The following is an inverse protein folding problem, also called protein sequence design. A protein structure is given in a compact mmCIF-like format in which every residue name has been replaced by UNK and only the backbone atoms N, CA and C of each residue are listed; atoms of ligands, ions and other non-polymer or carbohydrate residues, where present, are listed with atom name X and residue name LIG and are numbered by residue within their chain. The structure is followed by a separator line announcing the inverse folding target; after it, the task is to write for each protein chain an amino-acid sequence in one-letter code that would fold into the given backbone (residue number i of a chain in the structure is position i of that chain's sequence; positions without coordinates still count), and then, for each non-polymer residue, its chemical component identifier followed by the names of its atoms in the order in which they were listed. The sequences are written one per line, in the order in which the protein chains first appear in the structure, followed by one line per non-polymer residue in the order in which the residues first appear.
data_IF_679586984679
#
_entry.id   IF_679586984679
#
_cell.length_a   1.000
_cell.length_b   1.000
_cell.length_c   1.000
_cell.angle_alpha   90.00
_cell.angle_beta   90.00
_cell.angle_gamma   90.00
#
_symmetry.space_group_name_H-M   'P 1'
#
loop_
_entity.id
_entity.type
_entity.pdbx_description
1 polymer ?
#
# COMPACT_ATOMS: atom_id res chain seq x y z
N UNK A 1 17.12 -14.11 23.90
CA UNK A 1 15.75 -13.37 24.25
C UNK A 1 14.74 -14.50 23.00
N UNK A 2 13.99 -15.37 23.56
CA UNK A 2 13.44 -16.37 22.09
C UNK A 2 11.81 -15.30 22.18
N UNK A 3 11.47 -15.34 20.31
CA UNK A 3 10.69 -14.59 20.39
C UNK A 3 9.51 -15.89 20.30
N UNK A 4 8.54 -15.73 21.28
CA UNK A 4 7.53 -16.77 20.67
C UNK A 4 6.73 -16.10 19.40
N UNK A 5 6.15 -16.67 18.90
CA UNK A 5 5.22 -16.47 17.62
C UNK A 5 3.99 -15.94 18.29
N UNK A 6 3.20 -15.13 18.32
CA UNK A 6 1.50 -15.11 18.67
C UNK A 6 1.06 -15.91 18.43
N UNK A 7 0.58 -16.76 19.73
CA UNK A 7 -0.51 -17.62 19.45
C UNK A 7 -2.00 -17.69 18.81
N UNK A 8 -2.32 -18.89 17.79
CA UNK A 8 -2.67 -19.06 16.78
C UNK A 8 -4.73 -18.69 16.96
N UNK A 9 -4.86 -18.04 18.23
CA UNK A 9 -5.84 -17.54 18.53
C UNK A 9 -6.28 -16.32 18.00
N UNK A 10 -4.95 -15.67 17.55
CA UNK A 10 -5.02 -14.10 16.67
C UNK A 10 -4.75 -14.21 15.74
N UNK A 11 -5.45 -15.59 14.93
CA UNK A 11 -5.53 -15.87 13.02
C UNK A 11 -7.26 -15.75 13.57
N UNK A 12 -7.87 -14.92 12.58
CA UNK A 12 -9.42 -14.35 12.24
C UNK A 12 -9.67 -15.47 10.91
N UNK A 13 -9.96 -16.88 10.86
CA UNK A 13 -10.93 -17.68 10.73
C UNK A 13 -10.78 -19.05 9.66
N UNK A 14 -11.44 -19.71 10.60
CA UNK A 14 -11.92 -20.94 10.01
C UNK A 14 -11.00 -22.18 9.97
N UNK A 15 -11.53 -23.37 10.40
CA UNK A 15 -10.98 -24.59 10.39
C UNK A 15 -10.59 -25.50 9.54
N UNK A 16 -10.50 -24.93 8.43
CA UNK A 16 -10.96 -26.12 7.31
C UNK A 16 -9.85 -25.65 6.20
N UNK A 17 -8.80 -24.92 5.52
CA UNK A 17 -8.01 -25.20 4.70
C UNK A 17 -6.76 -24.13 5.19
N UNK A 18 -5.56 -25.35 4.99
CA UNK A 18 -4.02 -24.72 5.44
C UNK A 18 -3.41 -24.13 5.31
N UNK A 19 -4.90 -22.68 5.18
CA UNK A 19 -3.24 -21.02 4.87
C UNK A 19 -3.53 -19.99 6.59
N UNK A 20 -1.83 -20.12 6.65
CA UNK A 20 -1.82 -19.53 7.95
C UNK A 20 -1.96 -17.98 7.56
N UNK A 21 -2.54 -17.50 8.39
CA UNK A 21 -2.53 -15.68 8.06
C UNK A 21 -2.12 -15.04 9.64
N UNK A 22 -1.15 -13.87 8.89
CA UNK A 22 -0.59 -12.96 10.07
C UNK A 22 -1.92 -11.60 10.00
N UNK A 23 -2.51 -11.13 10.62
CA UNK A 23 -3.35 -9.99 11.23
C UNK A 23 -3.14 -8.55 11.99
N UNK A 24 -2.14 -7.64 10.67
CA UNK A 24 -1.89 -6.83 11.58
C UNK A 24 -2.12 -5.48 11.73
N UNK A 25 -2.77 -5.09 12.93
CA UNK A 25 -3.67 -3.93 12.67
C UNK A 25 -2.76 -2.60 13.09
N UNK A 26 -3.09 -0.88 12.22
CA UNK A 26 -2.68 -0.24 13.26
C UNK A 26 -3.60 0.54 13.76
N UNK A 27 -3.76 0.99 14.67
CA UNK A 27 -4.58 1.58 15.12
C UNK A 27 -4.42 3.11 15.30
N UNK A 28 -4.94 4.04 15.85
CA UNK A 28 -4.58 5.30 15.38
C UNK A 28 -3.67 5.72 16.06
N UNK A 29 -2.34 6.95 15.69
CA UNK A 29 -1.21 7.50 15.92
C UNK A 29 -0.27 5.95 16.18
N UNK A 30 -0.05 5.58 14.85
CA UNK A 30 0.63 4.12 14.10
C UNK A 30 1.29 3.63 15.30
N UNK A 31 0.16 2.75 16.34
CA UNK A 31 0.56 1.80 17.02
C UNK A 31 0.35 0.50 16.58
N UNK A 32 1.22 -0.52 16.45
CA UNK A 32 1.44 -1.46 15.66
C UNK A 32 0.65 -2.51 16.57
N UNK A 33 -0.42 -3.14 16.04
CA UNK A 33 -1.05 -4.92 17.10
C UNK A 33 -0.92 -6.11 16.48
N UNK A 34 -0.70 -7.49 16.66
CA UNK A 34 -1.05 -8.25 16.35
C UNK A 34 -1.66 -9.10 17.82
N UNK A 35 -2.97 -9.70 17.65
CA UNK A 35 -3.56 -9.99 18.18
C UNK A 35 -4.21 -9.02 19.46
N UNK A 36 -3.97 -9.71 20.83
CA UNK A 36 -3.75 -8.84 22.10
C UNK A 36 -2.94 -8.20 22.38
N UNK A 37 -1.40 -7.94 20.80
CA UNK A 37 -0.07 -7.50 22.34
C UNK A 37 0.04 -6.13 21.03
N UNK A 38 0.93 -5.29 22.28
CA UNK A 38 1.06 -4.22 20.84
C UNK A 38 2.58 -4.15 20.92
N UNK A 39 2.84 -4.29 19.47
CA UNK A 39 4.62 -4.11 18.68
C UNK A 39 5.31 -2.85 18.69
N UNK A 40 6.37 -2.87 18.80
CA UNK A 40 7.54 -2.05 17.69
C UNK A 40 7.25 -2.51 16.32
N UNK A 41 7.97 -1.73 15.46
CA UNK A 41 8.36 -2.20 13.95
C UNK A 41 9.13 -2.77 13.89
N UNK A 42 10.23 -2.96 15.13
CA UNK A 42 11.42 -3.62 14.89
C UNK A 42 10.85 -5.15 15.05
N UNK A 43 10.15 -5.22 16.15
CA UNK A 43 9.82 -6.56 16.89
C UNK A 43 8.91 -6.99 15.98
N UNK A 44 7.82 -6.64 15.16
CA UNK A 44 7.35 -6.71 14.15
C UNK A 44 8.19 -7.40 13.06
N UNK A 45 9.18 -6.83 12.48
CA UNK A 45 9.97 -6.83 11.54
C UNK A 45 10.13 -8.55 12.35
N UNK A 46 10.99 -8.81 13.41
CA UNK A 46 11.25 -10.30 13.42
C UNK A 46 10.22 -11.18 13.37
N UNK A 47 9.01 -11.14 14.07
CA UNK A 47 8.01 -11.86 13.93
C UNK A 47 7.80 -12.62 12.54
N UNK A 48 7.42 -11.42 11.88
CA UNK A 48 7.47 -11.59 9.89
C UNK A 48 8.53 -12.14 9.62
N UNK A 49 9.93 -12.08 9.80
CA UNK A 49 10.73 -13.24 9.56
C UNK A 49 11.03 -14.40 9.98
N UNK A 50 10.56 -14.64 11.72
CA UNK A 50 10.67 -15.77 11.61
C UNK A 50 9.10 -16.91 11.50
N UNK A 51 8.22 -16.13 10.95
CA UNK A 51 7.11 -16.72 10.58
C UNK A 51 6.88 -17.37 9.12
N UNK A 52 7.90 -16.49 8.27
CA UNK A 52 8.28 -16.38 6.76
C UNK A 52 9.28 -17.75 6.89
N UNK A 53 10.22 -17.42 8.37
CA UNK A 53 10.84 -19.10 8.36
C UNK A 53 10.46 -20.53 8.65
N UNK A 54 9.45 -19.93 9.69
CA UNK A 54 8.69 -21.01 9.78
C UNK A 54 7.72 -21.71 9.27
N UNK A 55 6.93 -21.06 7.95
CA UNK A 55 6.11 -21.30 7.62
C UNK A 55 6.18 -21.05 5.48
N UNK A 56 7.23 -20.54 5.59
CA UNK A 56 7.28 -20.01 4.17
C UNK A 56 7.36 -19.16 3.72
N UNK A 57 6.35 -19.55 2.45
CA UNK A 57 5.96 -17.65 1.73
C UNK A 57 4.05 -18.26 1.24
N UNK A 58 4.34 -19.54 2.26
CA UNK A 58 2.28 -19.50 1.78
C UNK A 58 1.69 -18.79 3.24
N UNK A 59 2.52 -17.59 4.11
CA UNK A 59 1.68 -17.43 5.16
C UNK A 59 1.16 -16.02 4.06
N UNK A 60 -0.25 -15.36 4.88
CA UNK A 60 -0.39 -14.52 4.20
C UNK A 60 -0.65 -13.69 5.18
N UNK A 61 0.10 -11.88 4.98
CA UNK A 61 -0.13 -10.82 5.81
C UNK A 61 -1.51 -10.10 5.69
N UNK A 62 -1.74 -9.53 6.39
CA UNK A 62 -2.77 -9.01 6.40
C UNK A 62 -2.57 -7.63 7.08
N UNK A 63 -2.87 -6.49 6.11
CA UNK A 63 -2.19 -5.23 7.42
C UNK A 63 -4.35 -4.57 7.39
N UNK A 64 -4.27 -4.09 8.31
CA UNK A 64 -5.65 -3.37 9.10
C UNK A 64 -5.41 -1.92 9.32
N UNK A 65 -5.63 -0.84 8.75
CA UNK A 65 -5.14 0.03 9.34
C UNK A 65 -6.45 1.30 10.04
N UNK A 66 -7.29 1.77 10.74
CA UNK A 66 -7.95 2.63 11.24
C UNK A 66 -8.14 3.90 10.13
N UNK A 67 -9.40 4.06 9.27
CA UNK A 67 -9.52 5.38 8.36
C UNK A 67 -8.29 6.42 8.78
N UNK A 68 -8.39 6.95 9.71
CA UNK A 68 -8.01 8.11 10.08
C UNK A 68 -6.12 8.18 10.52
N UNK A 69 -5.33 6.79 10.22
CA UNK A 69 -4.29 6.49 10.29
C UNK A 69 -3.50 7.26 9.07
N UNK A 70 -2.25 8.02 9.37
CA UNK A 70 -1.82 8.74 8.22
C UNK A 70 -0.43 7.45 7.99
N UNK A 71 -0.59 7.56 5.92
CA UNK A 71 -0.03 7.18 5.22
C UNK A 71 1.46 6.40 6.11
N UNK A 72 2.19 7.93 6.31
CA UNK A 72 3.55 7.43 7.21
C UNK A 72 3.58 6.44 8.40
N UNK A 73 2.25 6.26 8.80
CA UNK A 73 2.37 5.84 9.79
C UNK A 73 2.39 4.06 9.70
N UNK A 74 1.91 4.15 8.10
CA UNK A 74 1.76 2.82 7.57
C UNK A 74 2.89 1.97 7.24
N UNK A 75 3.98 3.09 6.25
CA UNK A 75 5.32 3.05 6.06
C UNK A 75 6.36 1.73 7.34
N UNK A 76 5.87 1.90 8.67
CA UNK A 76 7.18 1.17 9.17
C UNK A 76 6.38 -0.26 8.98
N UNK A 77 5.05 -0.16 8.79
CA UNK A 77 4.99 -2.14 8.42
C UNK A 77 4.91 -2.38 7.56
N UNK A 78 4.91 -1.66 6.02
CA UNK A 78 5.03 -2.27 4.70
C UNK A 78 6.44 -2.75 4.94
N UNK A 79 7.36 -1.59 5.12
CA UNK A 79 8.88 -1.99 5.73
C UNK A 79 9.44 -3.27 6.23
N UNK A 80 8.70 -3.46 7.32
CA UNK A 80 9.02 -4.75 8.07
C UNK A 80 8.00 -5.67 7.55
N UNK A 81 7.23 -6.03 6.61
CA UNK A 81 6.98 -7.09 5.79
C UNK A 81 7.94 -7.45 4.69
N UNK A 82 8.33 -5.83 3.81
CA UNK A 82 9.27 -5.89 3.22
C UNK A 82 10.64 -6.81 3.44
N UNK A 83 11.26 -6.23 5.04
CA UNK A 83 12.26 -6.97 5.28
C UNK A 83 12.05 -8.54 5.62
N UNK A 84 11.10 -8.95 5.87
CA UNK A 84 10.07 -10.47 6.37
C UNK A 84 10.58 -11.32 4.95
N UNK A 85 11.00 -10.93 3.60
CA UNK A 85 11.30 -11.21 2.60
C UNK A 85 9.89 -11.14 1.85
N UNK A 86 8.86 -10.82 1.86
CA UNK A 86 7.24 -10.35 1.24
C UNK A 86 6.98 -9.28 0.88
N UNK A 87 6.86 -9.35 -0.76
CA UNK A 87 6.17 -8.55 -1.15
C UNK A 87 4.44 -8.07 -1.57
N UNK A 88 4.03 -8.97 -1.10
CA UNK A 88 2.75 -8.99 -1.35
C UNK A 88 1.82 -8.91 0.33
N UNK A 89 1.28 -8.46 0.26
CA UNK A 89 0.46 -8.33 1.54
C UNK A 89 -1.15 -7.85 1.16
N UNK A 90 -2.14 -8.33 2.33
CA UNK A 90 -3.51 -7.61 2.18
C UNK A 90 -3.80 -6.23 3.05
N UNK A 91 -4.52 -5.22 2.10
CA UNK A 91 -4.73 -4.29 3.17
C UNK A 91 -6.29 -3.86 3.15
N UNK A 92 -6.46 -3.44 4.37
CA UNK A 92 -7.71 -2.98 4.61
C UNK A 92 -7.82 -2.10 5.48
N UNK A 93 -9.09 -1.07 5.44
CA UNK A 93 -9.59 0.00 6.16
C UNK A 93 -10.33 -0.50 7.58
N UNK A 94 -10.02 -0.05 8.71
CA UNK A 94 -10.90 -0.41 10.28
C UNK A 94 -11.85 1.10 10.51
N UNK A 95 -13.18 0.72 10.56
CA UNK A 95 -13.75 -0.75 11.15
C UNK A 95 -14.19 -1.37 9.66
N UNK A 96 -13.70 -2.38 9.55
CA UNK A 96 -14.24 -3.01 8.34
C UNK A 96 -15.76 -3.12 7.73
N UNK A 97 -15.81 -2.18 6.96
CA UNK A 97 -16.72 -2.02 5.92
C UNK A 97 -17.42 -2.98 5.10
N UNK A 98 -18.04 -3.77 5.66
CA UNK A 98 -18.70 -4.94 4.62
C UNK A 98 -17.74 -5.80 3.73
N UNK A 99 -16.70 -6.85 3.86
CA UNK A 99 -16.85 -7.38 2.67
C UNK A 99 -16.06 -7.49 1.76
N UNK A 100 -15.54 -6.41 1.08
CA UNK A 100 -14.53 -5.90 0.21
C UNK A 100 -13.36 -5.89 0.73
N UNK A 101 -12.49 -7.34 0.26
CA UNK A 101 -10.86 -6.73 0.97
C UNK A 101 -10.43 -6.30 -0.21
N UNK A 102 -9.73 -5.35 -0.49
CA UNK A 102 -8.59 -4.54 -1.24
C UNK A 102 -7.54 -5.36 -1.35
N UNK A 103 -6.66 -5.35 -2.45
CA UNK A 103 -5.26 -5.94 -2.91
C UNK A 103 -5.01 -4.64 -3.12
N UNK A 104 -3.68 -4.34 -2.33
CA UNK A 104 -2.96 -3.10 -2.72
C UNK A 104 -1.60 -3.47 -3.19
N UNK A 105 -1.28 -3.99 -4.31
CA UNK A 105 0.25 -4.29 -4.79
C UNK A 105 1.06 -2.96 -4.35
N UNK A 106 2.06 -3.05 -3.20
CA UNK A 106 3.12 -2.07 -2.94
C UNK A 106 4.19 -2.82 -3.56
N UNK A 107 4.47 -2.49 -5.05
CA UNK A 107 5.81 -2.74 -5.37
C UNK A 107 6.59 -1.62 -5.56
N UNK A 108 8.23 -1.79 -5.45
CA UNK A 108 9.20 -0.85 -5.96
C UNK A 108 9.08 -1.06 -7.69
N UNK A 109 8.90 0.03 -8.34
CA UNK A 109 9.20 -0.32 -9.99
C UNK A 109 9.01 0.78 -10.47
N UNK A 110 10.29 0.50 -11.82
CA UNK A 110 10.83 1.45 -12.64
C UNK A 110 10.26 1.19 -13.87
N UNK A 111 9.74 2.25 -14.51
CA UNK A 111 10.09 1.90 -16.20
C UNK A 111 10.66 3.29 -17.00
N UNK A 112 11.19 3.00 -18.58
CA UNK A 112 11.61 4.14 -19.28
C UNK A 112 10.66 4.28 -19.81
N UNK A 113 9.41 3.80 -20.34
CA UNK A 113 8.76 4.27 -21.56
C UNK A 113 7.83 4.91 -20.45
N UNK A 114 7.54 6.07 -20.98
CA UNK A 114 6.22 7.27 -20.56
C UNK A 114 4.80 7.22 -20.93
N UNK A 115 4.99 6.21 -22.21
CA UNK A 115 3.43 6.17 -23.03
C UNK A 115 2.72 5.91 -22.11
N UNK A 116 2.52 4.60 -21.53
CA UNK A 116 1.28 3.67 -21.05
C UNK A 116 1.19 4.06 -19.14
N UNK A 117 1.67 5.35 -18.62
CA UNK A 117 1.71 5.72 -16.81
C UNK A 117 0.78 6.42 -16.62
N UNK A 118 0.01 6.13 -15.46
CA UNK A 118 -0.60 7.21 -15.10
C UNK A 118 -0.41 7.05 -13.69
N UNK A 119 0.42 8.87 -13.38
CA UNK A 119 0.90 8.70 -12.41
C UNK A 119 -0.04 9.79 -11.08
N UNK A 120 -0.06 9.62 -10.37
CA UNK A 120 -0.91 10.02 -9.41
C UNK A 120 -0.93 10.39 -7.73
N UNK A 121 0.09 11.96 -7.97
CA UNK A 121 0.11 12.57 -6.80
C UNK A 121 -0.70 12.83 -5.94
N UNK A 122 -0.85 11.80 -4.80
CA UNK A 122 -2.42 12.23 -3.41
C UNK A 122 -1.51 13.15 -2.62
N UNK A 123 -1.58 14.26 -2.52
CA UNK A 123 -1.65 15.60 -1.48
C UNK A 123 -2.47 15.27 -0.48
N UNK A 124 -2.75 15.98 0.49
CA UNK A 124 -3.90 15.91 1.69
C UNK A 124 -4.78 16.96 1.44
N UNK A 125 -5.23 17.99 0.61
CA UNK A 125 -5.98 18.51 0.12
C UNK A 125 -6.09 19.01 -1.68
N UNK A 126 -5.29 18.14 -2.08
CA UNK A 126 -5.57 18.32 -4.02
C UNK A 126 -4.50 16.75 -4.32
N UNK A 127 -4.57 16.46 -5.63
CA UNK A 127 -4.68 15.28 -6.78
C UNK A 127 -3.61 16.12 -7.47
N UNK A 128 -2.64 15.20 -8.22
CA UNK A 128 -1.88 15.75 -9.24
C UNK A 128 -1.72 14.50 -10.15
N UNK A 129 -2.48 14.64 -11.23
CA UNK A 129 -2.30 13.93 -12.71
C UNK A 129 -1.27 14.27 -13.27
N UNK A 130 -0.30 13.21 -13.43
CA UNK A 130 1.31 13.46 -14.26
C UNK A 130 1.04 15.16 -14.33
N UNK A 131 1.50 15.55 -13.10
CA UNK A 131 1.97 16.57 -13.01
C UNK A 131 0.83 18.07 -13.36
N UNK A 132 -0.41 17.71 -13.59
CA UNK A 132 -1.75 18.91 -13.30
C UNK A 132 -1.97 18.46 -11.84
N UNK A 133 -2.75 19.59 -12.34
CA UNK A 133 -3.84 19.54 -10.42
C UNK A 133 -5.03 19.16 -11.29
N UNK A 134 -5.31 18.10 -10.15
CA UNK A 134 -6.90 17.59 -10.64
C UNK A 134 -7.30 17.51 -9.41
N UNK A 135 -9.05 17.33 -9.80
CA UNK A 135 -10.31 17.65 -8.88
C UNK A 135 -10.46 16.09 -9.24
N UNK A 136 -10.89 15.52 -7.53
CA UNK A 136 -11.72 13.91 -7.54
C UNK A 136 -12.79 13.57 -8.92
N UNK A 137 -13.36 14.35 -9.03
CA UNK A 137 -14.58 14.18 -10.20
C UNK A 137 -13.88 14.23 -11.64
N UNK A 138 -13.28 14.77 -11.94
CA UNK A 138 -11.77 15.17 -13.17
C UNK A 138 -11.25 13.75 -13.17
N UNK A 139 -10.58 13.21 -12.26
CA UNK A 139 -9.42 12.33 -12.19
C UNK A 139 -10.75 11.22 -12.40
N UNK A 140 -11.93 10.49 -11.97
CA UNK A 140 -12.54 9.56 -12.25
C UNK A 140 -12.91 9.46 -13.95
N UNK A 141 -13.74 10.49 -14.40
CA UNK A 141 -13.52 10.76 -15.83
C UNK A 141 -12.56 10.58 -16.65
N UNK A 142 -11.17 10.74 -16.14
CA UNK A 142 -10.31 10.64 -16.99
C UNK A 142 -9.58 9.20 -17.19
N UNK A 143 -9.48 8.46 -15.66
CA UNK A 143 -9.33 7.10 -15.72
C UNK A 143 -10.58 6.36 -16.11
N UNK A 144 -11.76 6.66 -16.50
CA UNK A 144 -12.69 5.72 -17.44
C UNK A 144 -12.23 5.55 -19.00
N UNK A 145 -12.02 7.44 -19.05
CA UNK A 145 -11.64 7.36 -20.71
C UNK A 145 -10.35 6.65 -20.92
N UNK A 146 -9.60 6.26 -19.88
CA UNK A 146 -8.00 5.85 -19.56
C UNK A 146 -8.21 4.65 -20.55
N UNK A 147 -8.82 3.88 -19.33
CA UNK A 147 -9.37 2.52 -19.50
C UNK A 147 -10.10 1.56 -20.72
N UNK A 148 -11.16 2.68 -21.13
CA UNK A 148 -11.73 2.42 -22.49
C UNK A 148 -10.43 2.77 -23.97
N UNK A 149 -9.43 3.15 -23.70
CA UNK A 149 -8.69 3.71 -25.11
C UNK A 149 -7.37 2.61 -24.71
N UNK A 150 -7.41 1.95 -23.56
CA UNK A 150 -5.99 1.01 -23.44
C UNK A 150 -6.14 0.30 -22.18
N UNK A 151 -6.10 -1.14 -22.32
CA UNK A 151 -6.47 -1.69 -21.07
C UNK A 151 -5.03 -2.04 -20.54
N UNK A 152 -4.01 -1.98 -20.76
CA UNK A 152 -2.82 -2.45 -20.24
C UNK A 152 -2.21 -1.26 -19.32
N UNK A 153 -3.33 -0.11 -18.95
CA UNK A 153 -2.54 1.01 -18.10
C UNK A 153 -1.86 0.46 -16.87
N UNK A 154 -1.69 1.56 -16.27
CA UNK A 154 -1.02 1.28 -15.13
C UNK A 154 -0.52 2.55 -14.21
N UNK A 155 -1.08 2.24 -12.79
CA UNK A 155 -1.36 3.20 -12.31
C UNK A 155 0.04 3.66 -11.10
N UNK A 156 0.09 4.69 -10.75
CA UNK A 156 0.97 4.94 -9.90
C UNK A 156 0.88 6.05 -9.19
N UNK A 157 0.43 5.63 -7.81
CA UNK A 157 0.14 6.78 -6.72
C UNK A 157 1.08 6.73 -5.55
N UNK A 158 1.64 8.22 -5.76
CA UNK A 158 2.70 8.32 -4.70
C UNK A 158 2.16 9.28 -3.38
N UNK A 159 1.55 9.07 -2.65
CA UNK A 159 0.98 9.25 -1.57
C UNK A 159 1.96 10.29 -0.52
N UNK A 160 1.54 11.43 -0.06
CA UNK A 160 2.18 12.20 1.43
C UNK A 160 2.15 11.35 2.47
N UNK A 161 3.03 11.68 2.99
CA UNK A 161 3.21 10.97 4.00
C UNK A 161 2.13 11.64 4.95
N UNK A 162 1.38 12.81 4.83
CA UNK A 162 0.38 13.32 6.11
C UNK A 162 -1.23 13.13 5.60
N UNK A 163 -1.64 12.14 3.92
CA UNK A 163 -2.78 11.62 3.98
C UNK A 163 -3.07 10.63 5.33
N UNK A 164 -4.29 10.60 4.91
CA UNK A 164 -5.19 9.39 5.98
C UNK A 164 -4.76 8.30 4.93
N UNK A 165 -5.08 7.18 5.36
CA UNK A 165 -5.22 5.51 4.98
C UNK A 165 -6.47 5.73 4.14
N UNK A 166 -7.92 6.38 4.46
CA UNK A 166 -8.86 6.58 3.81
C UNK A 166 -8.69 7.24 2.15
N UNK A 167 -8.60 8.19 2.33
CA UNK A 167 -7.82 8.90 1.19
C UNK A 167 -6.95 8.64 -0.03
N UNK A 168 -6.29 7.30 0.76
CA UNK A 168 -5.26 6.36 0.01
C UNK A 168 -5.95 5.21 -0.69
N UNK A 169 -6.62 4.71 -0.34
CA UNK A 169 -7.63 3.65 -0.50
C UNK A 169 -8.76 4.19 -1.23
N UNK A 170 -9.20 4.80 -1.18
CA UNK A 170 -10.16 5.66 -2.14
C UNK A 170 -9.90 5.96 -3.54
N UNK A 171 -8.63 6.48 -3.68
CA UNK A 171 -7.49 7.07 -4.64
C UNK A 171 -7.69 4.44 -5.76
N UNK A 172 -6.86 4.19 -4.80
CA UNK A 172 -6.62 2.84 -5.24
C UNK A 172 -8.27 1.93 -5.94
N UNK A 173 -8.97 2.47 -5.07
CA UNK A 173 -10.68 1.74 -5.27
C UNK A 173 -10.88 2.80 -6.49
N UNK A 174 -10.91 3.70 -6.77
CA UNK A 174 -10.99 4.45 -8.19
C UNK A 174 -10.51 4.00 -9.03
N UNK A 175 -9.49 3.53 -9.19
CA UNK A 175 -8.22 2.93 -10.02
C UNK A 175 -8.79 1.65 -10.50
N UNK A 176 -9.14 0.84 -9.59
CA UNK A 176 -9.54 -0.54 -9.74
C UNK A 176 -11.37 -0.41 -10.33
N UNK A 177 -12.07 0.63 -9.92
CA UNK A 177 -13.56 0.33 -11.02
C UNK A 177 -13.19 1.37 -12.12
N UNK A 178 -12.09 1.60 -12.55
CA UNK A 178 -11.88 2.00 -13.66
C UNK A 178 -11.24 0.71 -14.86
N UNK A 179 -10.90 -0.39 -14.21
CA UNK A 179 -9.89 -1.68 -14.60
C UNK A 179 -8.86 -1.12 -15.22
N UNK A 180 -8.07 -0.12 -14.46
CA UNK A 180 -6.61 0.01 -14.17
C UNK A 180 -5.73 -0.81 -13.20
N UNK A 181 -4.90 -1.93 -13.99
CA UNK A 181 -4.65 -2.54 -13.17
C UNK A 181 -3.45 -3.28 -13.49
N UNK A 182 -1.85 -3.01 -13.06
CA UNK A 182 -1.87 -3.40 -11.79
C UNK A 182 -1.75 -1.46 -11.42
N UNK A 183 -2.20 -1.23 -9.97
CA UNK A 183 -2.27 0.00 -8.96
C UNK A 183 -0.79 -0.56 -8.32
N UNK A 184 0.19 0.91 -8.63
CA UNK A 184 1.49 0.98 -7.28
C UNK A 184 1.50 1.51 -6.59
N UNK A 185 1.90 1.25 -5.64
CA UNK A 185 1.73 2.64 -4.67
C UNK A 185 3.43 3.12 -4.64
N UNK A 186 3.68 4.07 -4.27
CA UNK A 186 5.35 4.47 -4.29
C UNK A 186 5.88 5.47 -3.85
N UNK A 187 6.74 5.61 -2.61
CA UNK A 187 7.38 6.97 -1.78
C UNK A 187 7.88 7.33 -2.86
N UNK A 188 8.42 6.90 -4.26
CA UNK A 188 9.09 8.00 -5.18
C UNK A 188 8.58 8.01 -6.04
N UNK A 189 8.99 9.28 -6.86
CA UNK A 189 8.43 9.22 -8.39
C UNK A 189 8.94 8.42 -9.28
N UNK A 190 7.33 7.48 -10.20
CA UNK A 190 7.92 6.22 -11.15
C UNK A 190 9.17 6.93 -12.40
N UNK A 191 9.04 8.25 -12.21
CA UNK A 191 10.08 8.91 -13.36
C UNK A 191 10.43 10.06 -12.90
N UNK A 192 12.04 9.97 -12.65
CA UNK A 192 12.82 11.06 -11.99
C UNK A 192 12.70 12.51 -13.65
N UNK A 193 12.77 13.56 -12.86
CA UNK A 193 13.00 14.56 -13.22
C UNK A 193 14.53 14.57 -13.91
N UNK A 194 14.76 14.09 -15.33
CA UNK A 194 15.68 14.42 -15.76
C UNK A 194 16.45 15.99 -15.91
N UNK A 195 15.27 16.71 -16.09
CA UNK A 195 14.98 18.10 -16.52
C UNK A 195 15.76 19.01 -15.07
N UNK A 196 16.26 18.57 -14.01
CA UNK A 196 16.60 19.70 -12.53
C UNK A 196 18.20 19.86 -13.11
N UNK A 197 18.86 18.31 -13.64
CA UNK A 197 20.61 18.59 -13.62
C UNK A 197 21.03 19.10 -14.71
N UNK A 198 20.30 20.02 -15.50
CA UNK A 198 21.36 20.75 -16.53
C UNK A 198 20.93 22.32 -16.23
N UNK A 199 20.49 22.61 -15.42
CA UNK A 199 20.44 24.09 -15.00
C UNK A 199 21.09 24.49 -14.03
N UNK A 200 21.77 23.87 -13.33
CA UNK A 200 22.63 24.24 -12.16
C UNK A 200 23.96 23.97 -12.46
N UNK A 201 24.57 23.37 -13.34
CA UNK A 201 26.01 23.28 -13.99
C UNK A 201 25.99 24.16 -15.31
N UNK A 202 25.31 25.46 -15.22
CA UNK A 202 25.36 27.03 -16.19
C UNK A 202 25.68 27.94 -15.82
N UNK A 203 26.21 28.28 -14.63
CA UNK A 203 26.47 29.44 -13.81
C UNK A 203 28.01 29.47 -13.76
#
# INVERSE_FOLDING_TARGET
MDIELPSVHGLGYDHDAGNREIKIDLLRNGKIRIGDRFLSADLLSQILKKAVQEYGKDIFMHVRAEKNCLYKDVCPVINAIKDSGRDIFFFDVLPIHSGEIDYIYIRSWYSEDKRDLIQINVKKDRLILNDRLCKYDDLNMILQKASELDHELKCFIIPDSDITVQRLVDIIYLCHRCSIFPVIVSEEKAIPNEDQNKAENAN
#
